data_IF_663276836357
#
_entry.id   IF_663276836357
#
_cell.length_a   1.000
_cell.length_b   1.000
_cell.length_c   1.000
_cell.angle_alpha   90.00
_cell.angle_beta   90.00
_cell.angle_gamma   90.00
#
_symmetry.space_group_name_H-M   'P 1'
#
loop_
_entity.id
_entity.type
_entity.pdbx_description
1 polymer ?
#
# COMPACT_ATOMS: atom_id res chain seq x y z
N UNK A 1 -17.49 49.79 14.04
CA UNK A 1 -16.74 50.43 12.41
C UNK A 1 -17.81 49.45 11.68
N UNK A 2 -18.86 50.39 11.28
CA UNK A 2 -19.31 51.39 10.40
C UNK A 2 -19.60 50.98 9.29
N UNK A 3 -21.21 50.46 8.79
CA UNK A 3 -22.00 50.02 7.75
C UNK A 3 -21.71 51.27 6.99
N UNK A 4 -22.11 50.87 5.67
CA UNK A 4 -22.37 51.62 4.19
C UNK A 4 -22.82 50.88 3.21
N UNK A 5 -23.70 50.53 2.91
CA UNK A 5 -24.88 51.60 1.43
C UNK A 5 -24.49 52.38 0.96
N UNK A 6 -25.08 52.44 -0.29
CA UNK A 6 -24.85 53.20 -1.51
C UNK A 6 -24.35 52.33 -2.53
N UNK A 7 -24.13 52.34 -4.16
CA UNK A 7 -25.93 53.29 -4.71
C UNK A 7 -26.58 52.45 -5.48
N UNK A 8 -27.71 52.66 -5.36
CA UNK A 8 -28.96 52.54 -6.81
C UNK A 8 -27.68 52.99 -7.84
N UNK A 9 -28.55 52.90 -9.38
CA UNK A 9 -28.18 53.21 -9.99
C UNK A 9 -29.58 52.96 -11.11
N UNK A 10 -30.03 53.91 -11.63
CA UNK A 10 -31.79 54.12 -12.52
C UNK A 10 -31.16 53.76 -13.25
N UNK A 11 -31.43 52.68 -14.32
CA UNK A 11 -31.73 53.53 -15.57
C UNK A 11 -32.84 52.42 -16.14
N UNK A 12 -34.20 53.49 -16.30
CA UNK A 12 -35.47 52.87 -16.47
C UNK A 12 -35.13 53.37 -18.01
N UNK A 13 -35.31 52.12 -18.68
CA UNK A 13 -35.34 52.41 -20.11
C UNK A 13 -36.84 51.45 -20.85
N UNK A 14 -37.84 51.74 -20.67
CA UNK A 14 -39.76 51.35 -21.46
C UNK A 14 -39.06 51.61 -22.82
N UNK A 15 -38.69 50.00 -23.11
CA UNK A 15 -39.59 50.11 -24.94
C UNK A 15 -40.33 48.68 -25.09
N UNK A 16 -41.23 48.53 -25.26
CA UNK A 16 -42.58 48.13 -25.77
C UNK A 16 -41.65 46.74 -27.02
N UNK A 17 -42.20 45.80 -26.44
CA UNK A 17 -41.90 45.35 -27.42
C UNK A 17 -42.28 43.21 -26.89
N UNK A 18 -43.42 42.81 -27.64
CA UNK A 18 -43.43 41.43 -28.20
C UNK A 18 -43.27 40.66 -27.21
N UNK A 19 -44.51 39.63 -27.05
CA UNK A 19 -44.61 37.82 -26.47
C UNK A 19 -43.51 36.88 -27.55
N UNK A 20 -42.56 36.93 -26.58
CA UNK A 20 -41.94 34.97 -27.30
C UNK A 20 -41.40 34.53 -25.41
N UNK A 21 -42.40 33.85 -25.71
CA UNK A 21 -41.95 32.61 -24.65
C UNK A 21 -40.74 31.93 -25.28
N UNK A 22 -39.84 31.79 -24.35
CA UNK A 22 -38.51 31.21 -24.56
C UNK A 22 -38.15 30.32 -23.40
N UNK A 23 -38.40 28.71 -23.48
CA UNK A 23 -37.76 28.10 -22.18
C UNK A 23 -37.00 28.12 -21.87
N UNK A 24 -36.73 28.63 -20.55
CA UNK A 24 -35.82 28.43 -19.24
C UNK A 24 -35.09 27.62 -19.19
N UNK A 25 -33.93 27.32 -19.79
CA UNK A 25 -33.26 26.68 -19.67
C UNK A 25 -32.65 26.41 -18.13
N UNK A 26 -33.97 25.33 -17.67
CA UNK A 26 -33.68 24.86 -16.39
C UNK A 26 -32.07 24.09 -16.42
N UNK A 27 -31.21 24.51 -15.73
CA UNK A 27 -29.27 23.71 -15.73
C UNK A 27 -29.84 22.82 -14.81
N UNK A 28 -30.38 21.68 -14.81
CA UNK A 28 -30.02 20.66 -13.65
C UNK A 28 -28.96 20.23 -13.05
N UNK A 29 -28.98 20.51 -11.48
CA UNK A 29 -27.80 19.86 -10.83
C UNK A 29 -27.53 19.05 -11.44
N UNK A 30 -26.39 18.39 -11.89
CA UNK A 30 -25.59 17.31 -12.02
C UNK A 30 -25.90 16.43 -10.63
N UNK A 31 -27.10 15.86 -11.07
CA UNK A 31 -26.78 15.20 -9.42
C UNK A 31 -25.72 13.96 -9.23
N UNK A 32 -24.80 14.28 -8.38
CA UNK A 32 -23.78 13.21 -7.69
C UNK A 32 -24.10 11.91 -7.08
N UNK A 33 -24.40 11.15 -8.41
CA UNK A 33 -25.09 10.07 -7.79
C UNK A 33 -24.26 9.36 -6.46
N UNK A 34 -25.01 9.34 -5.48
CA UNK A 34 -24.97 9.21 -4.19
C UNK A 34 -24.14 7.40 -4.33
N UNK A 35 -23.00 7.42 -3.26
CA UNK A 35 -22.31 5.72 -3.83
C UNK A 35 -23.44 4.73 -3.01
N UNK A 36 -23.95 3.69 -3.34
CA UNK A 36 -24.60 2.77 -2.32
C UNK A 36 -23.62 2.47 -0.84
N UNK A 37 -24.09 3.04 0.36
CA UNK A 37 -23.99 2.92 1.45
C UNK A 37 -23.56 1.90 2.02
N UNK A 38 -22.45 0.85 1.67
CA UNK A 38 -22.50 -0.63 1.46
C UNK A 38 -20.90 -1.14 1.62
N UNK A 39 -20.82 -1.80 2.63
CA UNK A 39 -19.28 -2.27 2.83
C UNK A 39 -18.64 -3.48 1.94
N UNK A 40 -17.70 -2.86 1.47
CA UNK A 40 -17.08 -3.67 0.32
C UNK A 40 -15.77 -4.31 1.02
N UNK A 41 -15.50 -5.69 0.75
CA UNK A 41 -14.83 -6.67 1.37
C UNK A 41 -13.29 -6.43 0.21
N UNK A 42 -12.45 -6.09 0.39
CA UNK A 42 -11.27 -6.01 -0.34
C UNK A 42 -9.98 -6.98 0.09
N UNK A 43 -9.97 -8.01 -0.84
CA UNK A 43 -8.68 -9.14 -0.41
C UNK A 43 -7.59 -8.38 -1.28
N UNK A 44 -6.73 -8.90 -0.99
CA UNK A 44 -5.18 -8.30 -0.91
C UNK A 44 -4.45 -9.53 -0.81
N UNK A 45 -3.46 -10.27 -2.10
CA UNK A 45 -2.55 -11.36 -1.99
C UNK A 45 -1.35 -11.26 -3.27
N UNK A 46 -0.53 -12.01 -2.29
CA UNK A 46 0.75 -11.76 -3.10
C UNK A 46 1.10 -13.32 -3.52
N UNK A 47 1.23 -13.55 -5.21
CA UNK A 47 1.67 -14.69 -5.25
C UNK A 47 3.07 -14.45 -6.22
N UNK A 48 3.94 -15.66 -6.03
CA UNK A 48 5.23 -16.34 -6.58
C UNK A 48 4.79 -16.40 -8.50
N UNK A 49 4.68 -15.64 -9.45
CA UNK A 49 5.01 -16.00 -10.90
C UNK A 49 5.40 -17.16 -11.02
N UNK A 50 5.26 -18.27 -11.87
CA UNK A 50 5.16 -19.84 -12.54
C UNK A 50 5.82 -20.44 -10.92
N UNK A 51 5.41 -20.63 -9.72
CA UNK A 51 5.27 -21.49 -8.49
C UNK A 51 4.07 -22.46 -9.14
N UNK A 52 2.62 -22.14 -9.46
CA UNK A 52 1.29 -22.59 -9.59
C UNK A 52 1.53 -23.49 -10.79
N UNK A 53 2.50 -23.74 -12.01
CA UNK A 53 2.86 -24.53 -13.10
C UNK A 53 3.28 -26.01 -13.13
N UNK A 54 2.46 -26.86 -13.08
CA UNK A 54 2.82 -28.29 -13.22
C UNK A 54 4.38 -28.45 -13.70
N UNK A 55 5.26 -28.62 -12.99
CA UNK A 55 6.44 -29.17 -13.38
C UNK A 55 7.76 -28.42 -12.70
N UNK A 56 7.37 -26.97 -11.83
CA UNK A 56 8.24 -26.10 -11.70
C UNK A 56 8.93 -26.36 -10.11
N UNK A 57 9.78 -26.76 -9.68
CA UNK A 57 11.23 -27.30 -8.37
C UNK A 57 11.56 -25.97 -8.38
N UNK A 58 11.15 -25.32 -7.63
CA UNK A 58 12.54 -24.08 -7.33
C UNK A 58 12.77 -25.03 -5.98
N UNK A 59 14.42 -24.87 -5.73
CA UNK A 59 15.14 -25.33 -4.66
C UNK A 59 15.84 -23.77 -4.04
N UNK A 60 14.65 -23.37 -3.43
CA UNK A 60 15.11 -22.02 -2.43
C UNK A 60 14.72 -21.83 -1.24
N UNK A 61 15.89 -21.14 -0.31
CA UNK A 61 15.09 -20.93 0.91
C UNK A 61 13.45 -20.72 1.25
N UNK A 62 12.76 -21.19 1.99
CA UNK A 62 11.48 -20.79 1.83
C UNK A 62 11.67 -19.41 2.78
N UNK A 63 11.64 -18.58 2.05
CA UNK A 63 11.24 -16.94 2.61
C UNK A 63 10.34 -16.48 3.17
N UNK A 64 9.97 -16.28 4.68
CA UNK A 64 9.53 -15.83 5.40
C UNK A 64 8.61 -14.50 5.57
N UNK A 65 8.55 -14.30 3.86
CA UNK A 65 8.26 -12.94 3.18
C UNK A 65 6.75 -13.22 2.32
N UNK A 66 6.11 -14.34 2.26
CA UNK A 66 4.77 -14.56 1.05
C UNK A 66 3.88 -13.39 2.13
N UNK A 67 3.26 -12.70 1.35
CA UNK A 67 2.11 -12.07 1.92
C UNK A 67 1.17 -12.60 2.25
N UNK A 68 0.52 -13.22 3.36
CA UNK A 68 -0.61 -13.99 3.99
C UNK A 68 -1.39 -12.81 3.29
N UNK A 69 -2.66 -13.80 2.62
CA UNK A 69 -4.18 -12.91 1.80
C UNK A 69 -5.04 -12.24 3.39
N UNK A 70 -4.88 -11.05 3.08
CA UNK A 70 -5.54 -9.93 3.95
C UNK A 70 -6.77 -9.51 3.11
N UNK A 71 -7.71 -9.51 3.94
CA UNK A 71 -9.45 -9.42 3.54
C UNK A 71 -9.34 -8.12 4.89
N UNK A 72 -9.54 -6.47 3.84
CA UNK A 72 -10.56 -6.09 4.89
C UNK A 72 -12.23 -5.20 4.26
N UNK A 73 -12.49 -5.15 5.21
CA UNK A 73 -14.18 -4.49 5.19
C UNK A 73 -13.77 -3.20 5.31
N UNK A 74 -14.11 -2.44 3.49
CA UNK A 74 -14.30 -0.84 3.83
C UNK A 74 -15.37 -0.55 3.62
N UNK A 75 -16.10 0.67 3.54
CA UNK A 75 -17.08 1.58 3.38
C UNK A 75 -16.77 2.01 2.01
N UNK A 76 -17.79 1.83 0.87
CA UNK A 76 -18.33 2.36 -0.21
C UNK A 76 -17.62 3.89 -0.14
N UNK A 77 -16.73 4.21 -0.47
CA UNK A 77 -16.47 5.95 -0.75
C UNK A 77 -15.53 6.07 0.77
N UNK A 78 -15.13 5.45 1.44
CA UNK A 78 -14.30 5.84 2.69
C UNK A 78 -12.68 4.87 2.47
N UNK A 79 -12.05 5.35 3.81
CA UNK A 79 -10.76 5.18 3.15
C UNK A 79 -10.50 3.74 5.06
N UNK A 80 -9.89 2.77 4.52
CA UNK A 80 -9.87 1.56 5.59
C UNK A 80 -8.19 1.92 5.68
N UNK A 81 -7.63 1.57 7.01
CA UNK A 81 -6.41 1.60 7.47
C UNK A 81 -5.92 0.24 8.42
N UNK A 82 -5.34 -1.14 7.97
CA UNK A 82 -4.89 -2.30 8.67
C UNK A 82 -3.25 -2.26 8.68
N UNK A 83 -2.99 -1.91 10.06
CA UNK A 83 -1.54 -2.29 10.14
C UNK A 83 -1.01 -3.35 11.40
N UNK A 84 -0.39 -4.02 10.69
CA UNK A 84 -0.19 -5.64 11.75
C UNK A 84 1.67 -5.28 11.54
N UNK A 85 2.13 -4.75 12.60
CA UNK A 85 3.48 -4.52 12.88
C UNK A 85 4.10 -4.72 14.19
N UNK A 86 5.01 -5.57 14.39
CA UNK A 86 5.70 -6.13 15.39
C UNK A 86 7.09 -5.74 15.76
N UNK A 87 7.39 -4.98 16.72
CA UNK A 87 8.20 -4.16 17.75
C UNK A 87 9.92 -5.29 17.56
N UNK A 88 10.36 -5.71 17.40
CA UNK A 88 11.53 -6.44 17.52
C UNK A 88 12.84 -6.13 18.10
N UNK A 89 12.80 -6.51 19.53
CA UNK A 89 13.76 -5.88 20.50
C UNK A 89 15.29 -6.70 19.75
N UNK A 90 16.58 -5.86 19.78
CA UNK A 90 17.81 -7.33 19.62
C UNK A 90 18.40 -6.57 20.19
N UNK A 91 19.50 -7.34 20.87
CA UNK A 91 20.62 -7.01 21.67
C UNK A 91 21.79 -7.19 20.84
N UNK A 92 22.96 -6.61 20.53
CA UNK A 92 23.80 -6.41 19.92
C UNK A 92 24.84 -5.94 20.66
N UNK A 93 26.46 -6.46 20.28
CA UNK A 93 27.38 -6.36 20.58
C UNK A 93 28.43 -5.06 20.02
N UNK A 94 28.69 -4.16 20.42
CA UNK A 94 29.32 -3.02 19.92
C UNK A 94 30.90 -3.36 19.82
N UNK A 95 31.58 -3.73 20.74
CA UNK A 95 32.65 -3.67 20.96
C UNK A 95 33.45 -4.57 21.70
N UNK A 96 34.59 -5.30 21.73
CA UNK A 96 35.14 -6.36 22.67
C UNK A 96 36.18 -5.29 23.12
N UNK A 97 36.93 -4.65 24.01
CA UNK A 97 38.02 -4.72 24.38
C UNK A 97 38.87 -5.45 25.55
N UNK A 98 40.03 -5.66 24.87
CA UNK A 98 41.06 -6.37 26.12
C UNK A 98 42.10 -5.68 26.40
N UNK A 99 42.09 -5.22 27.97
CA UNK A 99 43.20 -4.39 28.45
C UNK A 99 44.20 -5.16 29.22
N UNK A 100 45.36 -5.03 28.70
CA UNK A 100 46.33 -6.01 29.18
C UNK A 100 47.09 -4.54 30.19
N UNK A 101 47.60 -4.83 30.95
CA UNK A 101 48.30 -3.66 32.15
C UNK A 101 48.93 -4.68 32.93
N UNK A 102 50.42 -4.75 32.10
CA UNK A 102 51.86 -5.25 32.33
C UNK A 102 51.55 -6.94 32.61
N UNK A 103 52.70 -7.36 32.22
CA UNK A 103 53.42 -8.56 32.33
C UNK A 103 52.66 -10.18 33.45
N UNK A 104 52.62 -9.06 34.53
CA UNK A 104 51.57 -10.15 35.70
C UNK A 104 50.42 -9.75 35.93
N UNK A 105 49.96 -9.05 35.15
CA UNK A 105 48.12 -8.59 35.70
C UNK A 105 47.66 -9.71 34.72
N UNK A 106 46.68 -10.09 35.34
CA UNK A 106 45.64 -11.10 34.36
C UNK A 106 44.92 -10.38 32.81
N UNK A 107 44.47 -10.44 31.99
CA UNK A 107 44.10 -9.34 31.24
C UNK A 107 42.47 -9.40 31.12
N UNK A 108 42.14 -8.10 31.68
CA UNK A 108 40.60 -7.88 31.69
C UNK A 108 39.94 -7.69 30.08
N UNK A 109 39.02 -8.44 30.02
CA UNK A 109 37.92 -8.07 29.03
C UNK A 109 36.75 -7.72 29.27
N UNK A 110 36.08 -6.51 28.32
CA UNK A 110 35.12 -5.98 28.41
C UNK A 110 34.15 -6.03 27.20
N UNK A 111 32.96 -6.18 27.27
CA UNK A 111 32.00 -6.38 26.28
C UNK A 111 30.77 -5.17 26.19
N UNK A 112 30.75 -4.43 25.31
CA UNK A 112 29.87 -3.80 25.45
C UNK A 112 28.66 -3.63 24.23
N UNK A 113 27.45 -3.79 24.90
CA UNK A 113 26.07 -4.01 23.99
C UNK A 113 25.13 -3.10 24.39
N UNK A 114 24.47 -3.19 23.28
CA UNK A 114 23.44 -2.05 22.76
C UNK A 114 21.94 -2.59 22.43
N UNK A 115 21.38 -2.10 23.56
CA UNK A 115 19.63 -2.48 22.75
C UNK A 115 19.40 -1.67 21.21
N UNK A 116 18.40 -2.42 20.64
CA UNK A 116 17.99 -1.50 18.94
C UNK A 116 16.38 -2.12 19.03
N UNK A 117 15.84 -1.22 18.58
CA UNK A 117 14.33 -1.86 17.64
C UNK A 117 14.48 -2.18 16.53
N UNK A 118 13.37 -3.00 16.17
CA UNK A 118 13.09 -3.22 14.48
C UNK A 118 11.71 -2.85 14.69
N UNK A 119 11.28 -2.40 13.32
CA UNK A 119 9.93 -2.47 13.13
C UNK A 119 9.72 -2.96 11.87
N UNK A 120 9.18 -3.90 11.74
CA UNK A 120 9.42 -5.85 10.71
C UNK A 120 7.40 -5.37 11.11
N UNK A 121 6.73 -5.12 9.32
CA UNK A 121 5.29 -5.66 10.00
C UNK A 121 4.70 -4.93 7.95
N UNK A 122 3.47 -4.86 8.32
CA UNK A 122 3.01 -4.74 6.81
C UNK A 122 1.68 -3.46 7.52
N UNK A 123 1.63 -2.64 6.02
CA UNK A 123 0.07 -1.85 6.52
C UNK A 123 -0.65 -1.56 5.21
N UNK A 124 -1.50 -1.64 5.07
CA UNK A 124 -2.62 -1.55 3.75
C UNK A 124 -3.28 -0.69 3.95
N UNK A 125 -3.48 0.49 3.20
CA UNK A 125 -4.53 1.78 3.02
C UNK A 125 -5.33 1.09 1.89
N UNK A 126 -6.45 1.20 1.67
CA UNK A 126 -7.40 1.01 0.72
C UNK A 126 -8.70 1.75 1.17
N UNK A 127 -8.75 2.58 -0.14
CA UNK A 127 -10.26 3.14 -0.58
C UNK A 127 -10.92 2.73 -1.56
N UNK A 128 -11.99 2.34 -1.72
CA UNK A 128 -12.77 1.79 -2.83
C UNK A 128 -14.03 2.30 -3.21
N UNK A 129 -14.41 3.12 -4.26
CA UNK A 129 -15.70 3.87 -4.84
C UNK A 129 -16.28 2.84 -5.68
N UNK A 130 -17.35 2.20 -5.35
CA UNK A 130 -17.99 1.23 -6.50
C UNK A 130 -19.23 2.10 -6.84
N UNK A 131 -19.67 2.30 -8.08
CA UNK A 131 -21.33 3.09 -8.05
C UNK A 131 -22.24 2.17 -8.36
N UNK A 132 -22.10 0.52 -7.93
CA UNK A 132 -23.55 -0.64 -7.89
C UNK A 132 -23.90 -1.14 -8.66
N UNK A 133 -24.47 -2.36 -7.98
CA UNK A 133 -24.90 -3.43 -9.40
C UNK A 133 -23.33 -4.02 -10.23
N UNK A 134 -23.45 -4.21 -11.17
CA UNK A 134 -21.93 -5.44 -11.45
C UNK A 134 -21.12 -4.55 -12.35
N UNK A 135 -20.72 -2.92 -11.86
CA UNK A 135 -20.20 -2.24 -12.48
C UNK A 135 -18.58 -2.34 -11.31
N UNK A 136 -17.48 -1.86 -12.41
CA UNK A 136 -16.12 -2.44 -11.78
C UNK A 136 -16.19 -0.85 -10.18
N UNK A 137 -15.04 -1.59 -9.48
CA UNK A 137 -15.07 -0.55 -8.00
C UNK A 137 -13.51 0.00 -8.91
N UNK A 138 -13.52 1.29 -8.28
CA UNK A 138 -12.50 2.28 -8.63
C UNK A 138 -11.34 1.95 -7.15
N UNK A 139 -10.34 1.81 -7.11
CA UNK A 139 -9.43 0.88 -5.91
C UNK A 139 -8.16 1.78 -5.59
N UNK A 140 -8.61 2.70 -4.37
CA UNK A 140 -7.34 3.48 -4.26
C UNK A 140 -6.71 2.47 -3.10
N UNK A 141 -5.06 2.19 -3.42
CA UNK A 141 -4.50 1.11 -2.59
C UNK A 141 -2.77 1.37 -2.60
N UNK A 142 -2.69 1.97 -1.22
CA UNK A 142 -1.23 1.81 -0.66
C UNK A 142 -1.11 0.47 0.29
N UNK A 143 0.01 -0.12 -0.19
CA UNK A 143 0.41 -1.21 0.93
C UNK A 143 2.21 -0.67 1.07
N UNK A 144 2.38 -0.54 2.80
CA UNK A 144 4.12 -0.89 3.30
C UNK A 144 4.30 -2.00 3.69
N UNK A 145 5.35 -1.85 3.65
CA UNK A 145 6.01 -3.28 4.29
C UNK A 145 7.48 -2.68 4.80
N UNK A 146 7.78 -3.43 6.03
CA UNK A 146 8.92 -3.30 6.83
C UNK A 146 9.61 -4.29 7.06
N UNK A 147 10.88 -5.47 6.91
CA UNK A 147 11.32 -6.31 6.87
C UNK A 147 12.51 -5.94 7.85
N UNK A 148 13.28 -7.08 8.14
CA UNK A 148 14.80 -7.06 9.02
C UNK A 148 15.11 -7.99 7.59
N UNK A 149 16.93 -7.18 7.10
CA UNK A 149 17.36 -8.28 6.30
C UNK A 149 18.66 -8.76 7.39
N UNK A 150 18.72 -9.96 7.74
CA UNK A 150 19.53 -10.41 8.19
C UNK A 150 21.07 -10.84 7.81
N UNK A 151 21.69 -9.80 8.18
CA UNK A 151 22.97 -9.92 7.58
C UNK A 151 23.37 -10.74 8.02
N UNK A 152 24.55 -11.21 7.97
CA UNK A 152 25.63 -12.02 7.58
C UNK A 152 27.17 -11.34 8.47
N UNK A 153 27.33 -11.28 9.76
CA UNK A 153 28.55 -10.76 10.13
C UNK A 153 28.10 -9.95 11.76
N UNK A 154 29.65 -9.08 11.81
CA UNK A 154 29.41 -7.98 13.08
C UNK A 154 29.03 -7.15 12.27
N UNK A 155 28.33 -6.71 11.19
CA UNK A 155 27.39 -5.56 10.85
C UNK A 155 25.44 -6.10 11.28
N UNK A 156 25.16 -4.32 12.11
CA UNK A 156 24.23 -4.44 11.97
C UNK A 156 23.03 -4.92 11.53
N UNK A 157 22.02 -5.18 11.05
CA UNK A 157 20.93 -5.89 10.51
C UNK A 157 20.48 -4.69 10.21
N UNK A 158 20.00 -4.49 8.70
CA UNK A 158 19.71 -3.14 8.10
C UNK A 158 17.99 -3.62 7.99
N UNK A 159 17.47 -2.52 7.97
CA UNK A 159 15.90 -2.47 7.95
C UNK A 159 15.36 -2.26 5.87
N UNK A 160 14.82 -3.18 6.09
CA UNK A 160 14.59 -2.81 4.11
C UNK A 160 13.01 -2.48 4.48
N UNK A 161 12.26 -0.82 3.80
CA UNK A 161 10.76 -1.05 3.47
C UNK A 161 10.69 -0.26 2.24
N UNK A 162 9.34 -0.95 1.71
CA UNK A 162 8.65 -0.96 0.40
C UNK A 162 7.54 -0.55 0.51
N UNK A 163 7.48 0.03 -0.74
CA UNK A 163 5.88 0.96 -0.68
C UNK A 163 4.85 0.81 -2.21
N UNK A 164 3.70 0.64 -2.41
CA UNK A 164 3.54 0.01 -3.03
C UNK A 164 2.28 1.49 -3.24
N UNK A 165 2.13 1.94 -4.02
CA UNK A 165 0.48 2.83 -4.35
C UNK A 165 0.46 3.09 -5.39
N UNK A 166 -1.08 2.78 -5.87
CA UNK A 166 -1.57 2.73 -7.36
C UNK A 166 -3.05 2.98 -6.67
N UNK A 167 -4.18 3.26 -8.33
CA UNK A 167 -5.15 3.44 -8.09
C UNK A 167 -5.47 2.61 -9.41
N UNK A 168 -6.38 1.76 -9.38
CA UNK A 168 -7.07 0.29 -10.10
C UNK A 168 -7.86 0.71 -10.55
N UNK A 169 -9.21 -0.23 -11.46
CA UNK A 169 -10.16 -0.37 -11.49
C UNK A 169 -10.41 -1.57 -11.83
N UNK A 170 -10.91 -2.08 -10.56
CA UNK A 170 -10.99 -3.48 -10.66
C UNK A 170 -12.59 -4.13 -11.30
N UNK A 171 -12.89 -5.21 -11.70
CA UNK A 171 -14.30 -6.21 -11.95
C UNK A 171 -14.48 -6.42 -10.72
N UNK A 172 -15.45 -6.94 -10.17
CA UNK A 172 -16.00 -7.41 -8.75
C UNK A 172 -15.97 -8.89 -8.80
N UNK A 173 -15.83 -9.44 -7.76
CA UNK A 173 -14.93 -10.77 -7.53
C UNK A 173 -14.27 -11.61 -8.39
N UNK A 174 -13.35 -10.43 -9.27
CA UNK A 174 -12.05 -10.93 -9.92
C UNK A 174 -10.87 -10.76 -9.34
N UNK A 175 -9.91 -11.20 -9.53
CA UNK A 175 -8.23 -11.16 -9.18
C UNK A 175 -7.58 -10.49 -10.22
N UNK A 176 -7.49 -9.23 -9.74
CA UNK A 176 -6.74 -8.12 -10.36
C UNK A 176 -5.19 -8.15 -10.06
N UNK A 177 -4.18 -8.29 -11.00
CA UNK A 177 -2.77 -7.87 -10.60
C UNK A 177 -2.11 -6.07 -10.47
N UNK A 178 -2.03 -5.90 -9.49
CA UNK A 178 -1.98 -4.37 -9.44
C UNK A 178 -0.25 -3.54 -9.15
N UNK A 179 0.76 -4.55 -9.32
CA UNK A 179 2.02 -4.57 -9.10
C UNK A 179 2.75 -5.75 -9.01
N UNK A 180 4.00 -5.75 -10.08
CA UNK A 180 4.48 -7.26 -10.38
C UNK A 180 6.29 -6.63 -9.75
N UNK A 181 6.80 -7.20 -8.72
CA UNK A 181 8.30 -6.85 -8.44
C UNK A 181 8.95 -8.02 -8.87
N UNK A 182 9.93 -7.99 -8.56
CA UNK A 182 11.33 -9.09 -9.13
C UNK A 182 11.25 -9.44 -11.12
N UNK A 183 12.53 -10.05 -11.54
CA UNK A 183 12.15 -10.14 -12.96
C UNK A 183 11.60 -11.58 -13.05
N UNK A 184 10.91 -11.79 -14.31
CA UNK A 184 10.10 -12.82 -15.32
C UNK A 184 11.34 -13.09 -15.71
N UNK A 185 11.34 -15.07 -14.99
CA UNK A 185 12.30 -15.81 -15.87
C UNK A 185 12.07 -16.07 -17.09
N UNK A 186 13.03 -16.09 -17.82
CA UNK A 186 13.42 -16.36 -19.54
C UNK A 186 13.12 -17.76 -19.64
N UNK A 187 12.03 -18.09 -20.45
CA UNK A 187 11.85 -19.34 -21.10
C UNK A 187 13.29 -20.19 -21.54
N UNK A 188 14.28 -21.26 -21.21
CA UNK A 188 15.16 -21.85 -21.60
C UNK A 188 16.88 -20.63 -21.15
N UNK A 189 16.02 -20.41 -19.90
CA UNK A 189 17.45 -19.91 -19.81
C UNK A 189 17.92 -20.21 -18.41
N UNK A 190 18.70 -21.43 -17.84
CA UNK A 190 18.81 -21.31 -16.35
C UNK A 190 20.27 -20.62 -15.95
N UNK A 191 19.39 -19.87 -14.21
CA UNK A 191 20.57 -19.34 -13.94
C UNK A 191 20.31 -19.51 -12.32
N UNK A 192 21.32 -19.37 -11.92
CA UNK A 192 21.45 -19.82 -10.62
C UNK A 192 20.99 -18.48 -9.41
N UNK A 193 20.80 -17.45 -10.33
CA UNK A 193 20.02 -15.83 -9.87
C UNK A 193 18.87 -16.00 -9.98
N UNK A 194 18.26 -16.74 -10.60
CA UNK A 194 16.92 -16.78 -11.07
C UNK A 194 15.69 -17.54 -9.94
N UNK A 195 16.91 -18.16 -9.18
CA UNK A 195 15.81 -18.96 -8.01
C UNK A 195 15.98 -17.75 -6.62
N UNK A 196 16.76 -16.72 -6.88
CA UNK A 196 16.83 -15.57 -5.94
C UNK A 196 15.77 -14.45 -5.64
N UNK A 197 15.09 -14.37 -6.96
CA UNK A 197 14.55 -13.38 -7.03
C UNK A 197 13.36 -13.60 -7.86
N UNK A 198 12.33 -14.27 -7.51
CA UNK A 198 11.15 -15.13 -8.36
C UNK A 198 10.30 -13.43 -8.88
N UNK A 199 9.57 -13.67 -9.55
CA UNK A 199 8.67 -12.75 -9.96
C UNK A 199 7.28 -12.48 -9.25
N UNK A 200 6.97 -11.59 -8.55
CA UNK A 200 6.55 -11.40 -7.38
C UNK A 200 4.96 -10.56 -7.56
N UNK A 201 3.79 -10.72 -7.73
CA UNK A 201 2.13 -10.23 -8.57
C UNK A 201 1.56 -10.09 -7.43
N UNK A 202 1.45 -8.93 -7.08
CA UNK A 202 0.44 -8.23 -5.73
C UNK A 202 -0.60 -8.55 -6.49
N UNK A 203 -1.76 -8.79 -6.41
CA UNK A 203 -3.34 -8.86 -6.80
C UNK A 203 -4.10 -8.55 -5.82
N UNK A 204 -5.47 -7.84 -6.09
CA UNK A 204 -6.68 -7.64 -5.20
C UNK A 204 -7.81 -8.11 -6.01
N UNK A 205 -9.18 -8.44 -5.13
CA UNK A 205 -10.46 -8.94 -5.09
C UNK A 205 -10.99 -7.71 -4.78
N UNK A 206 -12.05 -7.28 -5.35
CA UNK A 206 -12.80 -6.45 -4.63
C UNK A 206 -14.48 -7.52 -4.63
N UNK A 207 -14.92 -7.67 -3.63
CA UNK A 207 -16.77 -8.31 -3.15
C UNK A 207 -17.41 -7.38 -2.77
N UNK A 208 -18.76 -7.00 -3.73
CA UNK A 208 -19.85 -6.28 -3.14
C UNK A 208 -20.38 -7.33 -2.24
N UNK A 209 -21.36 -6.71 -1.47
CA UNK A 209 -22.39 -7.36 -0.06
C UNK A 209 -23.61 -8.23 -1.04
#
# INVERSE_FOLDING_TARGET
>A
MKSLVFAVCCCAVLLLGTVGLGPSAHAAPLAEASLPRRDLTVELRQIEEGHDAPGSYSAGRSDDHTWEPQSVQVRNGEKALLRMNDAIPMQWTQSVSTQSTSATAKPQASVSNALVWFDAGQSLSVQAKWPGGNKPAVLVIEVQRAAMDAQVGAALPAQKRNTVSTTVTVPLAEWVTVAATGRAAKAGVYSSDAGVLGRRLLQVRVMAP
#
